data_IF_019029872634
#
_entry.id   IF_019029872634
#
_cell.length_a   1.000
_cell.length_b   1.000
_cell.length_c   1.000
_cell.angle_alpha   90.00
_cell.angle_beta   90.00
_cell.angle_gamma   90.00
#
_symmetry.space_group_name_H-M   'P 1'
#
loop_
_entity.id
_entity.type
_entity.pdbx_description
1 polymer ?
#
# COMPACT_ATOMS: atom_id res chain seq x y z
N UNK A 1 9.74 5.95 -20.05
CA UNK A 1 8.73 5.28 -19.19
C UNK A 1 8.37 6.25 -18.64
N UNK A 2 6.82 6.05 -18.01
CA UNK A 2 6.16 6.88 -17.87
C UNK A 2 6.33 6.38 -16.19
N UNK A 3 6.94 6.85 -15.53
CA UNK A 3 7.42 7.10 -13.95
C UNK A 3 5.76 6.96 -13.39
N UNK A 4 5.53 5.37 -12.67
CA UNK A 4 5.05 5.22 -11.73
C UNK A 4 5.12 6.23 -10.67
N UNK A 5 4.50 7.17 -10.32
CA UNK A 5 4.85 8.25 -8.81
C UNK A 5 5.10 7.08 -7.99
N UNK A 6 6.27 6.84 -7.08
CA UNK A 6 6.42 6.07 -5.91
C UNK A 6 5.27 6.05 -4.82
N UNK A 7 4.94 7.28 -4.75
CA UNK A 7 4.00 7.80 -3.81
C UNK A 7 2.16 6.83 -3.79
N UNK A 8 2.19 5.91 -5.36
CA UNK A 8 0.97 5.49 -5.57
C UNK A 8 1.33 3.51 -4.71
N UNK A 9 2.88 3.51 -4.81
CA UNK A 9 3.15 2.33 -4.45
C UNK A 9 2.99 1.98 -2.60
N UNK A 10 3.87 3.77 -2.03
CA UNK A 10 3.55 3.86 -1.23
C UNK A 10 2.06 3.77 -0.14
N UNK A 11 1.03 4.11 -0.86
CA UNK A 11 -0.35 3.88 -0.54
C UNK A 11 -0.78 2.04 -0.73
N UNK A 12 -0.03 1.63 -2.03
CA UNK A 12 -0.35 0.07 -2.18
C UNK A 12 0.10 -0.28 -0.77
N UNK A 13 1.49 -0.29 -0.43
CA UNK A 13 2.12 -0.77 0.68
C UNK A 13 1.67 -0.49 1.87
N UNK A 14 1.24 0.57 2.39
CA UNK A 14 0.12 1.12 3.64
C UNK A 14 -0.90 0.22 3.52
N UNK A 15 -1.73 0.21 2.25
CA UNK A 15 -2.67 -0.59 2.28
C UNK A 15 -2.90 -2.27 2.77
N UNK A 16 -1.04 -2.46 2.24
CA UNK A 16 -0.69 -4.22 2.34
C UNK A 16 -0.28 -4.40 3.96
N UNK A 17 0.05 -3.40 4.16
CA UNK A 17 0.75 -3.28 5.75
C UNK A 17 -0.53 -3.76 6.54
N UNK A 18 -1.90 -3.21 6.43
CA UNK A 18 -3.11 -3.04 7.40
C UNK A 18 -3.79 -3.99 6.72
N UNK A 19 -3.68 -4.56 5.62
CA UNK A 19 -4.10 -6.27 5.39
C UNK A 19 -3.68 -7.32 6.13
N UNK A 20 -2.51 -7.13 6.40
CA UNK A 20 -1.48 -8.21 7.30
C UNK A 20 -1.82 -8.12 8.90
N UNK A 21 -3.17 -7.19 9.41
CA UNK A 21 -3.79 -7.16 10.45
C UNK A 21 -4.97 -7.75 10.63
N UNK A 22 -5.54 -8.77 9.66
CA UNK A 22 -6.91 -9.53 9.54
C UNK A 22 -5.68 -10.68 10.11
N UNK A 23 -6.03 -11.31 11.51
CA UNK A 23 -5.94 -12.17 12.41
C UNK A 23 -7.11 -13.20 12.11
N UNK A 24 -6.86 -14.36 11.29
CA UNK A 24 -7.50 -14.99 11.23
C UNK A 24 -6.96 -16.46 11.00
N UNK A 25 -6.81 -17.15 12.25
CA UNK A 25 -7.20 -18.64 12.41
C UNK A 25 -8.36 -19.08 12.31
N UNK A 26 -8.12 -19.43 10.11
CA UNK A 26 -9.21 -20.39 10.47
C UNK A 26 -8.51 -21.61 9.40
N UNK A 27 -7.84 -22.62 10.10
CA UNK A 27 -7.98 -23.72 9.55
C UNK A 27 -9.10 -24.44 8.89
N UNK A 28 -9.70 -24.34 8.31
CA UNK A 28 -10.28 -25.55 7.38
C UNK A 28 -9.46 -26.24 6.16
N UNK A 29 -9.14 -27.59 6.28
CA UNK A 29 -8.52 -28.65 5.57
C UNK A 29 -9.99 -28.63 4.92
N UNK A 30 -9.97 -28.83 3.11
CA UNK A 30 -10.47 -29.64 2.49
C UNK A 30 -9.58 -30.65 1.21
N UNK A 31 -9.11 -31.47 2.23
CA UNK A 31 -8.71 -32.79 0.54
C UNK A 31 -9.92 -32.96 0.08
N UNK A 32 -9.66 -32.72 -1.42
CA UNK A 32 -10.29 -33.64 -2.44
C UNK A 32 -9.33 -33.91 -3.66
N UNK A 33 -9.77 -35.01 -3.92
CA UNK A 33 -8.86 -35.80 -5.00
C UNK A 33 -9.40 -35.70 -6.46
N UNK A 34 -8.44 -35.26 -7.46
CA UNK A 34 -8.11 -35.36 -8.61
C UNK A 34 -9.72 -35.29 -9.53
N UNK A 35 -9.71 -36.12 -11.23
CA UNK A 35 -8.30 -35.76 -12.11
C UNK A 35 -8.40 -35.04 -13.14
N UNK A 36 -8.15 -34.17 -14.21
CA UNK A 36 -7.30 -34.25 -15.56
C UNK A 36 -8.30 -34.66 -16.70
N UNK A 37 -9.20 -33.33 -17.33
CA UNK A 37 -8.98 -33.53 -18.63
C UNK A 37 -8.37 -31.78 -19.71
N UNK A 38 -7.59 -32.91 -20.42
CA UNK A 38 -6.84 -31.79 -21.78
C UNK A 38 -7.84 -31.28 -22.82
N UNK A 39 -7.70 -29.87 -23.26
CA UNK A 39 -8.18 -29.54 -24.75
C UNK A 39 -8.08 -28.36 -25.12
N UNK A 40 -6.85 -27.46 -25.17
CA UNK A 40 -6.28 -27.35 -26.32
C UNK A 40 -7.21 -26.49 -27.64
N UNK A 41 -6.41 -25.27 -28.07
CA UNK A 41 -6.05 -24.52 -29.53
C UNK A 41 -7.06 -23.12 -29.20
N UNK A 42 -6.62 -22.33 -29.50
CA UNK A 42 -6.14 -20.85 -31.05
C UNK A 42 -7.30 -19.93 -30.36
N UNK A 43 -5.79 -18.85 -30.74
CA UNK A 43 -6.00 -17.67 -30.84
C UNK A 43 -6.03 -16.91 -32.66
N UNK A 44 -7.01 -16.43 -33.02
CA UNK A 44 -6.75 -15.43 -34.47
C UNK A 44 -6.92 -14.10 -33.57
N UNK A 45 -6.08 -13.39 -35.26
CA UNK A 45 -5.29 -11.90 -34.88
C UNK A 45 -6.24 -10.68 -35.78
N UNK A 46 -5.93 -9.27 -35.02
CA UNK A 46 -6.74 -8.33 -36.12
C UNK A 46 -7.38 -7.32 -35.29
N UNK A 47 -7.11 -6.01 -34.97
CA UNK A 47 -6.23 -5.14 -35.61
C UNK A 47 -6.77 -3.80 -36.17
N UNK A 48 -6.38 -2.67 -35.95
CA UNK A 48 -6.78 -1.06 -36.39
C UNK A 48 -7.71 -0.61 -35.05
N UNK A 49 -6.95 0.26 -35.20
CA UNK A 49 -7.24 1.73 -34.45
C UNK A 49 -8.46 2.36 -34.21
N UNK A 50 -8.46 3.24 -32.57
CA UNK A 50 -9.26 4.45 -32.31
C UNK A 50 -8.68 5.13 -31.12
N UNK A 51 -8.59 6.29 -31.39
CA UNK A 51 -8.16 7.22 -29.96
C UNK A 51 -10.00 7.86 -29.79
N UNK A 52 -10.23 8.46 -29.03
CA UNK A 52 -10.12 9.35 -27.87
C UNK A 52 -10.61 8.86 -26.32
N UNK A 53 -9.78 9.06 -25.82
CA UNK A 53 -10.30 10.29 -24.44
C UNK A 53 -10.89 9.29 -23.18
N UNK A 54 -10.16 8.46 -22.44
CA UNK A 54 -10.98 7.66 -21.65
C UNK A 54 -10.49 8.13 -19.98
N UNK A 55 -11.18 8.93 -19.74
CA UNK A 55 -11.77 9.24 -17.62
C UNK A 55 -11.31 8.13 -17.30
N UNK A 56 -10.10 8.21 -16.61
CA UNK A 56 -9.70 6.94 -15.73
C UNK A 56 -10.79 6.78 -14.67
N UNK A 57 -11.37 5.73 -14.64
CA UNK A 57 -12.47 5.54 -13.77
C UNK A 57 -11.57 4.74 -13.06
N UNK A 58 -11.16 4.64 -11.82
CA UNK A 58 -10.91 3.85 -10.60
C UNK A 58 -12.26 2.55 -10.46
N UNK A 59 -12.50 2.25 -11.60
CA UNK A 59 -14.39 1.03 -10.95
C UNK A 59 -13.30 0.15 -10.38
N UNK A 60 -12.97 0.06 -9.16
CA UNK A 60 -12.70 -1.10 -8.38
C UNK A 60 -14.02 -1.53 -8.71
N UNK A 61 -14.39 -2.47 -10.35
CA UNK A 61 -15.54 -3.24 -10.12
C UNK A 61 -14.91 -5.00 -9.39
N UNK A 62 -15.04 -4.51 -8.00
CA UNK A 62 -15.40 -6.04 -7.15
C UNK A 62 -16.38 -7.57 -7.69
N UNK A 63 -15.79 -8.39 -8.92
CA UNK A 63 -17.14 -9.35 -9.07
C UNK A 63 -16.92 -10.16 -7.71
N UNK A 64 -18.74 -10.10 -7.49
CA UNK A 64 -19.51 -10.58 -6.59
C UNK A 64 -19.20 -11.75 -7.13
N UNK A 65 -18.28 -12.68 -5.87
CA UNK A 65 -17.95 -14.10 -5.65
C UNK A 65 -17.87 -14.81 -4.27
N UNK A 66 -18.77 -15.65 -3.94
CA UNK A 66 -18.95 -15.91 -2.32
C UNK A 66 -19.87 -15.01 -1.65
N UNK A 67 -20.96 -15.25 -1.16
CA UNK A 67 -21.88 -14.82 -0.35
C UNK A 67 -21.26 -14.05 0.90
N UNK A 68 -20.49 -13.30 1.13
CA UNK A 68 -19.94 -12.07 2.51
C UNK A 68 -21.23 -11.59 2.53
N UNK A 69 -22.00 -11.58 3.85
CA UNK A 69 -22.81 -10.51 4.72
C UNK A 69 -22.48 -9.37 4.02
N UNK A 70 -23.34 -8.78 3.14
CA UNK A 70 -23.02 -7.34 2.82
C UNK A 70 -22.94 -6.56 3.78
N UNK A 71 -23.66 -6.45 4.89
CA UNK A 71 -23.56 -5.63 6.17
C UNK A 71 -22.29 -5.71 7.22
N UNK A 72 -21.32 -7.27 6.93
CA UNK A 72 -20.15 -7.55 7.45
C UNK A 72 -19.50 -6.57 6.41
N UNK A 73 -19.79 -6.76 5.06
CA UNK A 73 -18.55 -5.94 4.48
C UNK A 73 -18.57 -4.46 4.40
N UNK A 74 -19.32 -4.11 4.69
CA UNK A 74 -19.55 -2.16 4.62
C UNK A 74 -19.48 -1.82 6.03
N UNK A 75 -19.20 -2.97 7.25
CA UNK A 75 -18.89 -2.24 8.92
C UNK A 75 -17.69 -2.44 8.36
N UNK A 76 -16.70 -3.59 8.38
CA UNK A 76 -15.79 -3.18 8.05
C UNK A 76 -14.82 -2.39 7.24
N UNK A 77 -15.63 -1.58 6.14
CA UNK A 77 -15.45 -0.97 4.80
C UNK A 77 -15.59 0.33 5.85
N UNK A 78 -16.45 0.27 6.74
CA UNK A 78 -16.36 2.12 7.25
C UNK A 78 -15.50 2.24 8.81
N UNK A 79 -15.00 0.85 9.51
CA UNK A 79 -14.32 0.80 9.95
C UNK A 79 -13.27 1.26 10.02
N UNK A 80 -12.38 0.66 8.64
CA UNK A 80 -11.58 1.14 8.50
C UNK A 80 -10.84 2.29 7.65
N UNK A 81 -12.53 2.74 7.19
CA UNK A 81 -12.51 4.52 7.00
C UNK A 81 -12.79 5.35 8.00
N UNK A 82 -13.03 4.67 9.35
CA UNK A 82 -13.17 5.58 10.38
C UNK A 82 -11.57 5.90 11.25
N UNK A 83 -10.74 4.61 11.15
CA UNK A 83 -9.40 4.42 11.67
C UNK A 83 -8.54 5.44 10.56
N UNK A 84 -8.83 5.46 8.78
CA UNK A 84 -7.87 6.45 8.46
C UNK A 84 -8.52 8.04 8.73
N UNK A 85 -10.05 8.19 9.06
CA UNK A 85 -10.26 9.61 9.36
C UNK A 85 -9.19 10.37 10.39
N UNK A 86 -9.00 9.19 11.85
CA UNK A 86 -8.43 9.09 13.09
C UNK A 86 -6.98 9.75 12.67
N UNK A 87 -6.26 9.05 11.20
CA UNK A 87 -5.01 8.96 10.96
C UNK A 87 -4.96 10.35 10.21
N UNK A 88 -6.12 10.77 9.56
CA UNK A 88 -5.54 11.82 8.57
C UNK A 88 -6.05 13.01 9.26
N UNK A 89 -6.69 13.17 10.51
CA UNK A 89 -7.00 14.43 11.26
C UNK A 89 -5.14 14.54 12.34
N UNK A 90 -5.07 13.42 12.94
CA UNK A 90 -3.24 13.08 13.11
C UNK A 90 -1.91 13.76 12.51
N UNK A 91 -2.42 13.06 11.31
CA UNK A 91 -0.96 14.36 10.36
C UNK A 91 -1.58 15.54 10.21
N UNK A 92 -2.83 15.75 9.85
CA UNK A 92 -2.77 17.55 9.48
C UNK A 92 -3.14 18.35 10.49
N UNK A 93 -2.65 17.56 11.95
CA UNK A 93 -2.10 18.30 13.29
C UNK A 93 -0.87 18.49 13.56
N UNK A 94 -0.15 17.57 13.33
CA UNK A 94 1.21 17.54 13.11
C UNK A 94 1.98 18.40 12.18
N UNK A 95 1.35 18.33 10.82
CA UNK A 95 1.66 19.33 9.96
C UNK A 95 0.89 20.68 10.25
N UNK A 96 0.39 20.98 11.19
CA UNK A 96 0.23 22.29 11.55
C UNK A 96 0.80 22.85 12.42
N UNK A 97 1.13 22.03 13.79
CA UNK A 97 2.34 21.86 14.58
C UNK A 97 3.84 22.40 14.09
N UNK A 98 4.25 21.65 13.02
CA UNK A 98 5.42 22.33 12.21
C UNK A 98 5.01 23.68 11.90
N UNK A 99 4.04 24.39 11.63
CA UNK A 99 3.98 25.37 11.35
C UNK A 99 3.47 25.60 9.79
N UNK A 100 3.04 24.53 8.91
CA UNK A 100 2.21 24.27 7.66
C UNK A 100 1.01 24.79 7.24
N UNK A 101 0.51 25.83 6.67
CA UNK A 101 -0.81 25.60 6.40
C UNK A 101 -1.80 24.33 6.34
N UNK A 102 -2.55 24.05 6.49
CA UNK A 102 -2.30 22.96 6.47
C UNK A 102 -4.59 23.09 6.27
N UNK A 103 -5.19 24.15 5.76
CA UNK A 103 -6.33 24.85 5.59
C UNK A 103 -7.37 23.64 4.73
N UNK A 104 -6.76 23.74 4.02
CA UNK A 104 -7.34 22.90 2.74
C UNK A 104 -7.47 21.86 3.04
N UNK A 105 -6.22 20.98 3.71
CA UNK A 105 -6.53 19.40 3.83
C UNK A 105 -7.07 19.46 4.93
N UNK A 106 -7.47 20.45 5.91
CA UNK A 106 -8.37 19.87 6.87
C UNK A 106 -9.87 19.90 6.48
N UNK A 107 -10.11 20.62 5.47
CA UNK A 107 -11.34 20.96 5.30
C UNK A 107 -11.47 19.52 4.00
N UNK A 108 -10.49 18.92 3.24
CA UNK A 108 -11.00 17.67 2.74
C UNK A 108 -11.55 16.68 3.80
N UNK A 109 -10.11 16.07 4.73
CA UNK A 109 -10.48 15.52 5.82
C UNK A 109 -12.14 15.25 6.05
N UNK A 110 -12.61 16.66 6.84
CA UNK A 110 -13.60 17.04 7.27
C UNK A 110 -14.69 16.35 6.76
N UNK A 111 -14.67 16.79 5.34
CA UNK A 111 -15.64 16.16 3.95
C UNK A 111 -15.70 14.82 3.75
N UNK A 112 -14.28 14.01 3.96
CA UNK A 112 -14.32 12.55 3.97
C UNK A 112 -15.15 11.85 5.16
N UNK A 113 -14.95 12.74 6.76
CA UNK A 113 -15.42 12.00 7.47
C UNK A 113 -16.90 12.39 7.58
N UNK A 114 -17.21 13.34 7.30
CA UNK A 114 -18.91 13.29 7.30
C UNK A 114 -19.82 12.42 6.11
N UNK A 115 -18.98 11.77 5.24
CA UNK A 115 -19.44 11.03 4.32
C UNK A 115 -19.34 9.38 5.22
N UNK A 116 -18.24 9.34 5.76
CA UNK A 116 -17.92 7.95 6.50
C UNK A 116 -18.97 8.01 7.96
N UNK A 117 -19.36 9.13 8.23
CA UNK A 117 -20.53 9.43 9.25
C UNK A 117 -21.77 9.09 8.51
N UNK A 118 -22.09 9.53 7.49
CA UNK A 118 -23.91 9.07 7.07
C UNK A 118 -22.88 7.61 6.45
N UNK A 119 -22.28 6.87 5.81
CA UNK A 119 -22.24 5.44 5.94
C UNK A 119 -22.96 4.53 7.11
N UNK A 120 -22.06 5.12 8.18
CA UNK A 120 -22.23 4.49 9.60
C UNK A 120 -23.76 4.65 9.45
N UNK A 121 -24.68 5.85 9.99
CA UNK A 121 -25.86 6.04 10.06
C UNK A 121 -26.40 5.39 9.52
N UNK A 122 -26.59 5.37 8.23
CA UNK A 122 -27.31 4.36 7.40
C UNK A 122 -27.08 3.10 7.56
N UNK A 123 -26.19 2.62 7.56
CA UNK A 123 -26.18 1.12 8.10
C UNK A 123 -26.86 0.46 9.52
N UNK A 124 -26.44 1.78 10.31
CA UNK A 124 -27.42 1.07 12.08
C UNK A 124 -28.64 1.60 11.72
N UNK A 125 -29.34 2.42 10.48
CA UNK A 125 -30.50 2.58 10.27
C UNK A 125 -31.03 1.39 9.50
N UNK A 126 -29.97 0.66 8.89
CA UNK A 126 -30.63 -0.64 8.16
C UNK A 126 -30.61 -1.85 9.07
N UNK A 127 -29.86 -1.92 10.54
CA UNK A 127 -29.49 -2.87 10.89
C UNK A 127 -31.03 -2.61 12.38
N UNK A 128 -31.57 -1.90 12.30
CA UNK A 128 -32.65 -1.46 13.31
C UNK A 128 -33.84 -1.45 12.80
N UNK A 129 -34.24 -1.21 11.16
CA UNK A 129 -35.93 -1.49 10.74
C UNK A 129 -36.17 -3.12 10.54
N UNK A 130 -37.12 -2.93 11.01
CA UNK A 130 -38.03 -3.93 10.76
C UNK A 130 -39.22 -4.62 8.94
N UNK A 131 -38.52 -3.44 8.42
CA UNK A 131 -39.41 -3.65 7.02
C UNK A 131 -37.80 -3.81 6.01
N UNK A 132 -38.17 -4.68 5.37
CA UNK A 132 -37.17 -5.27 4.68
C UNK A 132 -36.19 -4.47 3.42
N UNK A 133 -37.93 -3.37 3.10
CA UNK A 133 -37.53 -2.61 1.86
C UNK A 133 -36.44 -1.65 2.94
N UNK A 134 -37.11 -0.72 3.61
CA UNK A 134 -36.34 -0.19 4.39
C UNK A 134 -34.55 -0.07 4.55
N UNK A 135 -34.91 -1.46 4.91
CA UNK A 135 -33.12 -2.15 4.96
C UNK A 135 -32.86 -2.04 3.42
N UNK A 136 -33.16 -2.75 2.77
CA UNK A 136 -32.64 -2.40 1.28
C UNK A 136 -31.91 -1.45 0.85
N UNK A 137 -33.09 0.19 1.19
CA UNK A 137 -32.73 1.45 0.84
C UNK A 137 -31.89 2.19 1.99
N UNK A 138 -31.74 1.60 2.85
CA UNK A 138 -30.17 2.25 4.02
C UNK A 138 -28.51 1.72 3.61
N UNK A 139 -29.07 -0.30 3.20
CA UNK A 139 -28.10 -0.67 2.72
C UNK A 139 -27.10 0.25 1.69
N UNK A 140 -27.79 0.47 0.75
CA UNK A 140 -27.90 1.06 -0.60
C UNK A 140 -27.21 2.53 -0.65
N UNK A 141 -27.51 3.44 0.62
CA UNK A 141 -27.10 4.69 0.77
C UNK A 141 -25.90 4.22 1.90
N UNK A 142 -26.06 3.83 2.43
CA UNK A 142 -24.80 3.26 3.28
C UNK A 142 -23.76 2.94 2.33
N UNK A 143 -23.73 2.09 1.18
CA UNK A 143 -22.93 1.69 0.52
C UNK A 143 -22.15 3.33 -0.81
N UNK A 144 -23.24 4.15 -1.41
CA UNK A 144 -23.13 4.95 -2.15
C UNK A 144 -22.15 6.06 -0.92
N UNK A 145 -22.82 6.28 0.29
CA UNK A 145 -21.72 7.54 0.90
C UNK A 145 -20.10 7.02 1.29
N UNK A 146 -20.04 5.44 1.73
CA UNK A 146 -18.81 4.59 1.92
C UNK A 146 -17.81 5.22 0.13
N UNK A 147 -18.64 4.50 -0.84
CA UNK A 147 -17.89 4.63 -2.50
C UNK A 147 -17.57 6.67 -2.29
N UNK A 148 -18.52 7.39 -1.62
CA UNK A 148 -18.20 8.81 -1.79
C UNK A 148 -16.81 9.50 -1.26
N UNK A 149 -16.92 8.36 -0.06
CA UNK A 149 -15.62 8.92 0.70
C UNK A 149 -14.43 8.25 0.56
N UNK A 150 -14.51 7.38 -0.29
CA UNK A 150 -12.95 6.01 -0.75
C UNK A 150 -12.57 7.10 -2.12
N UNK A 151 -13.61 8.35 -2.61
CA UNK A 151 -13.32 8.74 -3.52
C UNK A 151 -12.45 10.10 -3.17
N UNK A 152 -12.59 10.52 -2.33
CA UNK A 152 -11.63 11.84 -1.70
C UNK A 152 -10.66 11.03 -0.98
N UNK A 153 -10.17 9.92 -0.85
CA UNK A 153 -9.19 9.31 -0.25
C UNK A 153 -7.55 10.24 -1.31
N UNK A 154 -7.79 10.10 -2.51
CA UNK A 154 -6.74 10.22 -3.11
C UNK A 154 -6.90 11.73 -3.12
N UNK A 155 -7.78 12.78 -3.83
CA UNK A 155 -7.85 14.15 -3.35
C UNK A 155 -6.63 14.86 -2.30
N UNK A 156 -6.94 13.95 -0.76
CA UNK A 156 -6.55 14.16 0.55
C UNK A 156 -5.07 13.80 0.42
N UNK A 157 -4.68 12.47 -0.12
CA UNK A 157 -3.26 12.18 -0.48
C UNK A 157 -2.25 12.83 -1.30
N UNK A 158 -3.23 13.56 -2.42
CA UNK A 158 -2.37 14.28 -3.12
C UNK A 158 -1.96 15.46 -2.71
N UNK A 159 -2.71 16.12 -1.96
CA UNK A 159 -2.57 17.39 -1.11
C UNK A 159 -1.97 17.11 0.41
N UNK A 160 -1.50 15.77 1.01
CA UNK A 160 -0.28 15.38 1.73
C UNK A 160 1.16 15.54 1.17
N UNK A 161 0.68 15.03 0.11
CA UNK A 161 2.01 15.15 -0.55
C UNK A 161 2.84 16.67 -0.91
N UNK A 162 2.38 17.31 -1.07
CA UNK A 162 3.12 18.97 -1.03
C UNK A 162 3.90 19.89 0.16
N UNK A 163 3.61 18.55 1.09
CA UNK A 163 4.11 19.16 2.40
C UNK A 163 5.38 17.57 2.66
N UNK A 164 5.11 16.72 1.90
CA UNK A 164 6.51 15.88 2.29
C UNK A 164 7.99 16.33 1.15
N UNK A 165 8.64 15.52 1.53
CA UNK A 165 10.44 16.11 0.99
C UNK A 165 10.35 14.73 0.33
N UNK A 166 10.12 15.09 -1.12
CA UNK A 166 10.47 14.36 -2.30
C UNK A 166 11.59 13.17 -2.12
N UNK A 167 11.46 12.24 -2.84
CA UNK A 167 12.07 10.55 -2.57
C UNK A 167 14.07 11.13 -2.93
N UNK A 168 15.03 10.73 -1.78
CA UNK A 168 16.35 10.85 -1.73
C UNK A 168 16.91 10.02 -3.16
N UNK A 169 17.45 10.78 -4.18
CA UNK A 169 17.83 10.02 -5.56
C UNK A 169 19.43 9.66 -4.79
N UNK A 170 19.86 7.83 -5.09
CA UNK A 170 20.66 7.14 -4.95
C UNK A 170 21.36 7.38 -6.51
N UNK A 171 22.47 7.94 -6.74
CA UNK A 171 22.92 8.41 -8.14
C UNK A 171 24.27 8.28 -8.22
N UNK A 172 25.41 7.10 -8.20
CA UNK A 172 26.78 7.59 -8.00
C UNK A 172 27.12 7.97 -6.54
N UNK A 173 26.41 7.52 -5.62
CA UNK A 173 26.37 7.74 -3.86
C UNK A 173 25.75 6.38 -3.38
N UNK A 174 26.40 6.32 -2.10
CA UNK A 174 25.71 4.68 -1.10
C UNK A 174 25.03 5.52 -0.35
N UNK A 175 23.50 5.10 0.08
CA UNK A 175 22.52 5.28 1.00
C UNK A 175 23.13 4.84 1.81
N UNK A 176 23.38 5.59 3.17
CA UNK A 176 23.17 4.52 4.59
C UNK A 176 22.23 5.57 5.37
N UNK A 177 21.26 4.67 6.16
CA UNK A 177 20.60 5.07 7.02
C UNK A 177 20.16 3.95 8.19
N UNK A 178 19.81 4.90 8.98
CA UNK A 178 19.66 4.24 10.35
C UNK A 178 18.17 4.55 10.97
N UNK A 179 17.00 3.94 11.31
CA UNK A 179 15.94 4.18 12.29
C UNK A 179 14.87 3.71 12.53
N UNK A 180 13.69 3.80 12.42
CA UNK A 180 12.70 2.84 12.86
C UNK A 180 11.57 3.32 12.11
N UNK A 181 10.68 2.82 11.48
CA UNK A 181 9.35 3.14 10.44
C UNK A 181 9.71 1.98 9.13
N UNK A 182 9.55 3.22 7.81
CA UNK A 182 9.23 2.71 6.67
C UNK A 182 10.12 3.26 5.95
N UNK A 183 11.11 1.98 5.40
CA UNK A 183 11.93 2.30 4.32
C UNK A 183 11.96 1.96 2.49
N UNK A 184 11.49 2.92 1.95
CA UNK A 184 10.82 1.68 0.55
C UNK A 184 12.24 2.09 -0.34
N UNK A 185 12.52 1.50 -1.13
CA UNK A 185 13.57 1.86 -2.20
C UNK A 185 12.75 0.98 -3.31
N UNK A 186 13.52 1.76 -4.58
CA UNK A 186 13.19 1.39 -6.00
C UNK A 186 14.59 1.81 -6.94
N UNK A 187 14.23 0.74 -8.08
CA UNK A 187 15.43 0.80 -8.82
C UNK A 187 16.23 -0.32 -8.93
N UNK A 188 17.68 0.23 -9.97
CA UNK A 188 18.66 -1.11 -10.04
C UNK A 188 19.96 -0.92 -8.69
N UNK A 189 19.37 -1.40 -8.01
CA UNK A 189 20.57 -1.50 -6.59
C UNK A 189 20.68 -3.04 -5.43
N UNK A 190 21.61 -2.36 -5.58
CA UNK A 190 22.09 -3.81 -4.74
C UNK A 190 21.90 -3.35 -2.94
N UNK A 191 21.25 -3.72 -2.29
CA UNK A 191 20.43 -3.12 -1.36
C UNK A 191 21.30 -4.47 0.16
N UNK A 192 21.59 -3.72 1.40
CA UNK A 192 21.50 -4.83 2.29
C UNK A 192 20.54 -4.18 3.94
N UNK A 193 20.45 -4.84 4.74
CA UNK A 193 19.60 -4.29 5.28
C UNK A 193 19.38 -5.69 6.84
N UNK A 194 19.81 -4.81 7.89
CA UNK A 194 19.72 -5.52 9.09
C UNK A 194 18.14 -5.10 9.86
N UNK A 195 17.56 -5.70 10.47
CA UNK A 195 15.83 -5.80 10.95
C UNK A 195 16.40 -6.33 12.06
N UNK A 196 15.40 -6.03 13.36
CA UNK A 196 15.82 -6.65 14.71
C UNK A 196 14.12 -7.51 14.94
N UNK A 197 13.22 -6.77 14.43
CA UNK A 197 12.02 -7.47 13.90
C UNK A 197 11.16 -6.61 13.12
N UNK A 198 10.98 -7.06 11.99
CA UNK A 198 10.48 -6.78 11.07
C UNK A 198 9.48 -7.25 9.93
N UNK A 199 9.37 -6.74 8.60
CA UNK A 199 8.80 -7.18 7.45
C UNK A 199 9.08 -6.43 6.31
N UNK A 200 9.27 -6.92 5.31
CA UNK A 200 9.61 -6.12 3.97
C UNK A 200 8.84 -7.08 3.09
N UNK A 201 8.40 -6.30 1.98
CA UNK A 201 7.58 -6.90 1.13
C UNK A 201 8.40 -6.56 -0.58
N UNK A 202 8.67 -7.39 -1.56
CA UNK A 202 9.42 -7.17 -2.67
C UNK A 202 8.11 -7.86 -4.10
N UNK A 203 8.68 -6.36 -5.15
CA UNK A 203 8.00 -6.96 -6.39
C UNK A 203 9.53 -6.58 -7.40
N UNK A 204 9.77 -7.50 -7.98
CA UNK A 204 10.53 -7.65 -8.84
C UNK A 204 10.26 -7.75 -10.36
N UNK A 205 10.73 -6.51 -11.17
CA UNK A 205 10.36 -6.31 -12.66
C UNK A 205 10.75 -6.50 -13.21
N UNK A 206 11.98 -7.28 -13.32
CA UNK A 206 13.17 -7.59 -14.19
C UNK A 206 13.42 -9.25 -14.03
N UNK A 207 12.82 -9.95 -13.24
CA UNK A 207 12.49 -11.42 -13.17
C UNK A 207 14.16 -11.81 -12.77
N UNK A 208 15.16 -11.00 -11.94
CA UNK A 208 16.67 -10.94 -12.01
C UNK A 208 17.20 -10.90 -10.34
N UNK A 209 15.77 -10.81 -9.69
CA UNK A 209 16.38 -10.23 -8.12
C UNK A 209 16.96 -11.62 -7.16
N UNK A 210 18.07 -11.56 -6.84
CA UNK A 210 18.34 -12.29 -6.10
C UNK A 210 18.71 -11.92 -4.31
N UNK A 211 17.88 -12.69 -3.93
CA UNK A 211 17.82 -12.45 -2.29
C UNK A 211 18.58 -13.50 -1.54
N UNK A 212 19.81 -12.85 -0.50
CA UNK A 212 20.69 -13.64 0.12
C UNK A 212 20.32 -13.11 1.46
N UNK A 213 19.79 -14.14 2.48
CA UNK A 213 19.34 -13.53 3.79
C UNK A 213 19.84 -14.86 4.73
N UNK A 214 20.32 -14.46 5.99
CA UNK A 214 20.67 -15.47 7.48
C UNK A 214 19.56 -15.20 7.84
N UNK A 215 18.76 -14.22 7.90
CA UNK A 215 17.73 -14.01 8.58
C UNK A 215 16.59 -15.07 9.21
N UNK A 216 15.71 -15.15 10.41
CA UNK A 216 14.58 -15.96 10.36
C UNK A 216 13.57 -14.90 9.81
N UNK A 217 12.57 -15.69 9.32
CA UNK A 217 11.80 -15.24 8.82
C UNK A 217 10.56 -16.14 8.25
N UNK A 218 9.10 -16.00 8.09
CA UNK A 218 7.98 -16.59 7.31
C UNK A 218 7.59 -16.19 6.31
N UNK A 219 7.42 -16.85 5.30
CA UNK A 219 7.15 -15.99 4.15
C UNK A 219 5.43 -16.02 3.37
N UNK A 220 5.04 -15.21 2.93
CA UNK A 220 3.92 -15.25 2.85
C UNK A 220 3.38 -14.25 1.02
N UNK A 221 2.63 -15.05 0.37
CA UNK A 221 2.45 -14.81 -1.10
C UNK A 221 1.07 -14.02 -1.50
N UNK A 222 1.13 -12.70 -1.97
CA UNK A 222 -0.19 -12.25 -1.72
C UNK A 222 -1.25 -13.25 -2.88
N UNK A 223 -2.12 -13.24 -2.05
CA UNK A 223 -2.96 -14.61 -2.86
C UNK A 223 -3.02 -14.32 -4.49
N UNK A 224 -3.13 -14.79 -5.48
CA UNK A 224 -3.65 -14.48 -7.12
C UNK A 224 -4.71 -14.24 -6.73
N UNK A 225 -5.22 -13.06 -7.09
CA UNK A 225 -6.57 -13.03 -7.46
C UNK A 225 -7.28 -13.77 -8.44
N UNK A 226 -7.60 -14.92 -8.04
CA UNK A 226 -8.41 -15.61 -8.96
C UNK A 226 -9.45 -15.02 -10.14
N UNK A 227 -9.11 -15.05 -11.26
CA UNK A 227 -9.78 -14.57 -12.51
C UNK A 227 -9.65 -13.51 -13.00
N UNK A 228 -8.50 -12.48 -13.18
CA UNK A 228 -8.28 -11.28 -13.69
C UNK A 228 -6.61 -11.74 -14.95
N UNK A 229 -7.33 -12.44 -15.73
CA UNK A 229 -6.65 -12.42 -17.08
C UNK A 229 -6.43 -11.47 -17.80
N UNK A 230 -6.44 -10.03 -17.12
CA UNK A 230 -6.41 -9.21 -18.68
C UNK A 230 -5.54 -8.00 -17.72
N UNK A 231 -4.25 -7.81 -18.44
CA UNK A 231 -3.74 -6.36 -18.22
C UNK A 231 -2.22 -6.76 -17.30
N UNK A 232 -1.39 -7.19 -18.29
CA UNK A 232 0.29 -6.57 -17.96
C UNK A 232 0.55 -8.19 -16.34
N UNK A 233 1.42 -8.67 -16.63
CA UNK A 233 2.12 -9.93 -15.96
C UNK A 233 2.12 -9.64 -14.43
N UNK A 234 1.29 -10.15 -13.77
CA UNK A 234 1.67 -10.01 -12.54
C UNK A 234 2.92 -9.76 -11.68
N UNK A 235 4.11 -8.99 -11.42
CA UNK A 235 4.50 -8.80 -10.76
C UNK A 235 4.40 -9.42 -9.14
N UNK A 236 4.57 -10.68 -9.38
CA UNK A 236 4.17 -10.81 -7.69
C UNK A 236 4.57 -10.66 -6.67
N UNK A 237 4.19 -9.65 -5.98
CA UNK A 237 4.92 -9.47 -4.58
C UNK A 237 5.02 -10.65 -3.66
N UNK A 238 5.85 -10.80 -2.76
CA UNK A 238 6.30 -11.14 -2.05
C UNK A 238 6.64 -10.69 -0.38
N UNK A 239 6.13 -11.39 0.02
CA UNK A 239 6.00 -10.64 1.53
C UNK A 239 6.70 -11.58 2.64
N UNK A 240 7.31 -11.10 3.34
CA UNK A 240 8.43 -11.92 4.39
C UNK A 240 8.68 -10.96 5.78
N UNK A 241 7.42 -11.82 6.29
CA UNK A 241 7.43 -11.54 8.17
C UNK A 241 8.08 -11.97 9.16
N UNK A 242 8.00 -11.33 10.00
CA UNK A 242 8.56 -11.75 11.13
C UNK A 242 10.13 -11.43 11.04
N UNK A 243 10.55 -10.93 10.50
CA UNK A 243 12.28 -11.01 9.64
C UNK A 243 12.85 -10.39 10.98
N UNK A 244 13.85 -11.12 11.09
CA UNK A 244 15.21 -10.95 12.19
C UNK A 244 16.52 -11.26 11.74
N UNK A 245 17.31 -10.51 11.27
CA UNK A 245 18.97 -10.55 10.99
C UNK A 245 19.14 -9.82 9.62
N UNK A 246 20.05 -10.31 8.66
CA UNK A 246 20.82 -9.58 8.07
C UNK A 246 20.07 -9.86 6.34
N UNK A 247 20.01 -9.19 5.26
CA UNK A 247 19.11 -9.50 4.18
C UNK A 247 19.89 -8.89 2.89
N UNK A 248 20.33 -9.55 1.97
CA UNK A 248 20.74 -8.85 1.19
C UNK A 248 19.90 -8.98 -0.31
N UNK A 249 20.08 -7.90 -1.02
CA UNK A 249 19.44 -8.01 -2.57
C UNK A 249 20.07 -7.76 -3.50
N UNK A 250 20.05 -7.16 -4.44
CA UNK A 250 20.89 -7.36 -5.82
C UNK A 250 20.08 -7.49 -6.79
N UNK A 251 19.56 -6.51 -7.99
CA UNK A 251 18.93 -7.17 -8.94
C UNK A 251 18.46 -5.73 -9.87
N UNK A 252 17.81 -5.95 -10.93
CA UNK A 252 17.59 -4.59 -11.73
C UNK A 252 16.01 -3.90 -11.34
N UNK A 253 15.41 -2.89 -11.65
CA UNK A 253 14.23 -2.67 -11.26
C UNK A 253 13.37 -3.13 -10.55
N UNK A 254 13.69 -3.26 -9.35
CA UNK A 254 12.88 -4.02 -8.43
C UNK A 254 12.43 -2.74 -7.09
N UNK A 255 11.22 -2.73 -6.43
CA UNK A 255 11.10 -2.45 -5.39
C UNK A 255 11.03 -3.27 -3.90
N UNK A 256 11.20 -2.44 -2.97
CA UNK A 256 10.78 -3.04 -1.54
C UNK A 256 10.61 -1.88 -0.86
N UNK A 257 9.69 -2.40 0.28
CA UNK A 257 9.24 -1.49 1.28
C UNK A 257 9.61 -2.27 3.06
N UNK A 258 10.26 -2.20 3.10
CA UNK A 258 10.46 -2.21 4.61
C UNK A 258 9.92 -1.52 5.79
N UNK A 259 9.87 -2.49 7.01
CA UNK A 259 8.74 -1.95 7.95
C UNK A 259 9.62 -2.32 9.06
N UNK A 260 9.93 -1.82 9.73
CA UNK A 260 10.35 -2.04 11.51
C UNK A 260 10.80 -1.28 12.51
N UNK A 261 10.94 -1.60 13.82
CA UNK A 261 11.73 -0.68 14.82
C UNK A 261 12.83 -0.54 14.89
N UNK A 262 13.55 -1.30 14.11
CA UNK A 262 15.41 -0.75 13.59
C UNK A 262 15.17 -1.55 12.66
N UNK A 263 16.25 -0.05 11.56
CA UNK A 263 16.46 -0.68 10.09
C UNK A 263 17.80 -0.01 10.41
N UNK A 264 18.99 -0.77 9.76
CA UNK A 264 19.83 -0.48 9.36
C UNK A 264 20.18 -0.66 8.16
N UNK A 265 20.27 0.10 6.74
CA UNK A 265 20.36 -0.37 5.69
C UNK A 265 21.55 0.50 5.00
N UNK A 266 21.88 0.30 4.06
CA UNK A 266 22.86 0.45 2.78
C UNK A 266 22.55 0.20 1.70
N UNK A 267 21.97 1.12 1.17
CA UNK A 267 21.82 1.08 -0.19
C UNK A 267 22.56 2.00 -1.75
N UNK A 268 23.17 0.76 -2.88
CA UNK A 268 24.17 0.90 -3.72
C UNK A 268 23.82 1.14 -5.02
N UNK A 269 24.02 2.26 -6.41
CA UNK A 269 23.64 1.70 -7.45
C UNK A 269 22.88 3.17 -7.82
N UNK A 270 21.54 3.03 -8.60
CA UNK A 270 21.18 4.03 -9.24
C UNK A 270 19.20 3.17 -8.86
N UNK A 271 18.93 4.46 -8.15
CA UNK A 271 17.13 4.66 -7.58
C UNK A 271 16.95 5.70 -7.10
N UNK A 272 15.87 5.45 -5.99
CA UNK A 272 15.32 5.99 -5.27
C UNK A 272 14.40 5.65 -3.70
N UNK A 273 15.15 6.49 -2.79
CA UNK A 273 14.18 5.80 -1.69
C UNK A 273 13.78 7.08 -1.01
N UNK A 274 12.63 6.22 0.05
CA UNK A 274 12.01 7.17 0.84
C UNK A 274 11.97 6.76 1.93
N UNK A 275 12.04 7.25 3.09
CA UNK A 275 12.52 7.20 4.40
C UNK A 275 11.10 7.86 5.25
N UNK A 276 10.46 7.54 6.10
CA UNK A 276 9.45 8.01 6.39
C UNK A 276 9.16 7.04 8.22
N UNK A 277 9.75 7.73 9.62
CA UNK A 277 9.92 7.40 10.78
C UNK A 277 10.73 7.95 11.65
N UNK A 278 11.26 7.79 12.55
CA UNK A 278 12.34 7.77 13.20
C UNK A 278 14.15 7.48 13.06
N UNK A 279 14.51 8.42 12.10
CA UNK A 279 16.11 7.75 11.91
C UNK A 279 16.65 9.33 11.24
N UNK A 280 17.95 8.79 10.73
CA UNK A 280 18.50 9.26 10.18
C UNK A 280 19.23 8.87 9.05
N UNK A 281 20.19 9.36 7.90
CA UNK A 281 20.38 9.04 6.49
C UNK A 281 21.29 9.94 6.15
N UNK A 282 22.79 9.20 5.74
CA UNK A 282 23.34 10.33 5.09
C UNK A 282 23.46 9.74 3.10
N UNK A 283 24.26 10.51 2.39
CA UNK A 283 24.86 10.41 1.25
C UNK A 283 26.22 10.04 1.33
N UNK A 284 26.56 9.32 0.98
CA UNK A 284 28.21 9.04 0.66
C UNK A 284 28.81 9.01 -0.67
N UNK A 285 29.82 9.89 -1.05
CA UNK A 285 30.21 9.96 -2.05
C UNK A 285 31.90 9.46 -2.15
N UNK A 286 32.54 8.75 -2.84
CA UNK A 286 33.84 8.22 -2.95
C UNK A 286 34.42 9.75 -2.10
N UNK A 287 34.48 10.55 -2.45
CA UNK A 287 34.85 12.33 -2.01
C UNK A 287 34.80 13.12 -0.63
N UNK A 288 33.56 12.61 0.13
CA UNK A 288 33.13 13.38 1.21
C UNK A 288 32.21 12.10 2.14
N UNK A 289 31.77 12.42 3.12
CA UNK A 289 30.94 12.13 3.83
C UNK A 289 30.00 12.78 4.04
N UNK A 290 29.11 12.48 3.69
CA UNK A 290 27.35 13.20 3.48
C UNK A 290 26.88 13.45 5.03
N UNK A 291 26.63 15.18 4.76
CA UNK A 291 25.35 15.50 5.36
C UNK A 291 24.88 14.57 5.82
N UNK A 292 24.39 14.04 7.07
CA UNK A 292 23.14 13.22 7.95
C UNK A 292 22.14 14.39 8.10
N UNK A 293 21.22 13.46 7.21
CA UNK A 293 19.75 14.18 7.12
C UNK A 293 18.60 13.64 8.14
N UNK A 294 17.76 14.10 8.38
CA UNK A 294 16.47 13.01 9.00
C UNK A 294 15.88 12.48 8.41
N UNK A 295 14.82 11.53 8.63
CA UNK A 295 13.57 10.88 8.11
C UNK A 295 13.04 11.74 7.63
N UNK A 296 11.57 11.59 6.96
CA UNK A 296 10.60 12.27 7.24
C UNK A 296 9.77 11.66 8.43
N UNK A 297 8.99 12.85 8.65
CA UNK A 297 8.27 12.22 10.09
C UNK A 297 6.68 11.53 9.08
N UNK A 298 6.86 10.71 9.84
CA UNK A 298 5.76 9.93 9.87
C UNK A 298 4.02 10.64 9.77
N UNK A 299 3.16 10.45 8.46
CA UNK A 299 2.26 11.22 8.59
C UNK A 299 1.11 10.34 9.25
N UNK A 300 1.14 9.14 9.31
CA UNK A 300 0.27 8.17 9.58
C UNK A 300 0.78 7.24 10.65
N UNK A 301 1.75 7.29 11.45
CA UNK A 301 2.12 6.45 12.29
C UNK A 301 2.60 7.25 13.89
N UNK A 302 1.89 7.18 15.30
CA UNK A 302 2.26 7.26 16.56
C UNK A 302 0.82 6.57 16.92
N UNK A 303 0.77 5.40 17.38
CA UNK A 303 0.25 4.76 18.42
C UNK A 303 0.86 4.64 19.91
#
# INVERSE_FOLDING_TARGET
>A
MKKMPLIVLIILMLMVVISGLADSDDVFSHSDEGPDVHRDRSIPPLGMASSPSEVFMVTHMVSFSSMVDEETFLEDNIEKSESMVQRLDTASNELENEGKNVSDLKSMIIDYSDLVSESRSYLEMAQTTSSESEKEAYLDKSRESIIKANSQLKPILDEIKEYMTGPVEITNTTLSAEGSGVAILSGDIDLSFFLSDGKFSVVDFSGDLVIDTDADYKQEYAPDKDGSHDLIMPHAMISYIDVTGNVSMSGSSYTVAIMADRIDLEANGNGEAELVGNGTYHLDNDISKGKENVWMIPIFERD
#
